data_IF_570868792492
#
_entry.id   IF_570868792492
#
_cell.length_a   1.000
_cell.length_b   1.000
_cell.length_c   1.000
_cell.angle_alpha   90.00
_cell.angle_beta   90.00
_cell.angle_gamma   90.00
#
_symmetry.space_group_name_H-M   'P 1'
#
loop_
_entity.id
_entity.type
_entity.pdbx_description
1 polymer ?
#
# COMPACT_ATOMS: atom_id res chain seq x y z
N UNK A 1 -9.83 11.91 0.49
CA UNK A 1 -9.84 10.24 1.70
C UNK A 1 -10.72 9.66 2.05
N UNK A 2 -11.09 8.76 1.03
CA UNK A 2 -11.45 6.91 1.51
C UNK A 2 -10.23 6.29 2.01
N UNK A 3 -11.18 5.91 3.33
CA UNK A 3 -10.64 4.75 4.05
C UNK A 3 -10.94 3.68 2.98
N UNK A 4 -9.95 2.93 2.43
CA UNK A 4 -9.87 1.94 2.06
C UNK A 4 -9.77 0.20 2.80
N UNK A 5 -10.55 -0.26 2.08
CA UNK A 5 -10.70 -1.56 2.63
C UNK A 5 -9.86 -1.96 4.06
N UNK A 6 -8.22 -1.43 3.71
CA UNK A 6 -8.10 -2.15 4.86
C UNK A 6 -6.44 -0.99 4.41
N UNK A 7 -6.73 0.35 4.28
CA UNK A 7 -5.99 1.56 4.22
C UNK A 7 -6.10 2.53 4.23
N UNK A 8 -5.42 3.64 4.75
CA UNK A 8 -5.67 4.92 4.56
C UNK A 8 -5.29 5.42 3.70
N UNK A 9 -5.59 5.96 2.42
CA UNK A 9 -5.38 5.91 0.89
C UNK A 9 -5.26 7.65 0.82
N UNK A 10 -4.09 7.71 0.73
CA UNK A 10 -3.48 9.68 0.36
C UNK A 10 -2.77 9.33 -0.71
N UNK A 11 -2.77 10.71 -1.66
CA UNK A 11 -3.03 11.44 -2.82
C UNK A 11 -1.70 12.11 -2.44
N UNK A 12 -0.46 12.20 -3.40
CA UNK A 12 0.08 13.60 -3.15
C UNK A 12 0.96 13.34 -5.06
N UNK A 13 -0.10 14.94 -5.13
CA UNK A 13 0.28 15.23 -6.73
C UNK A 13 1.19 16.48 -6.59
N UNK A 14 2.33 16.24 -7.70
CA UNK A 14 3.39 17.02 -7.84
C UNK A 14 3.48 17.39 -9.12
N UNK A 15 3.94 18.69 -9.14
CA UNK A 15 4.17 19.03 -10.43
C UNK A 15 5.70 19.15 -10.76
N UNK A 16 6.04 18.62 -12.53
CA UNK A 16 7.40 18.50 -12.72
C UNK A 16 7.67 19.36 -13.99
N UNK A 17 8.17 20.18 -14.22
CA UNK A 17 8.31 20.75 -15.18
C UNK A 17 9.15 20.54 -16.58
N UNK A 18 10.20 19.43 -15.98
CA UNK A 18 11.11 18.76 -17.05
C UNK A 18 10.57 17.25 -17.19
N UNK A 19 9.98 16.75 -17.90
CA UNK A 19 9.48 15.36 -18.06
C UNK A 19 10.75 14.29 -18.43
N UNK A 20 11.54 14.69 -18.41
CA UNK A 20 12.86 13.64 -18.72
C UNK A 20 13.08 12.79 -17.40
N UNK A 21 13.34 13.94 -15.84
CA UNK A 21 13.16 13.79 -15.08
C UNK A 21 12.33 13.07 -13.73
N UNK A 22 11.01 13.00 -14.54
CA UNK A 22 9.55 12.75 -14.35
C UNK A 22 9.82 11.18 -13.42
N UNK A 23 10.64 9.97 -13.97
CA UNK A 23 10.81 8.41 -13.31
C UNK A 23 12.50 8.80 -12.36
N UNK A 24 13.15 9.73 -12.28
CA UNK A 24 13.92 9.93 -11.42
C UNK A 24 13.50 10.78 -10.49
N UNK A 25 12.41 11.39 -10.52
CA UNK A 25 12.05 12.12 -8.86
C UNK A 25 10.87 11.62 -8.61
N UNK A 26 10.15 10.18 -9.29
CA UNK A 26 8.97 9.73 -9.12
C UNK A 26 9.80 8.60 -8.18
N UNK A 27 11.35 7.40 -8.31
CA UNK A 27 12.31 7.19 -7.98
C UNK A 27 12.46 7.79 -6.14
N UNK A 28 13.17 8.65 -6.33
CA UNK A 28 13.44 9.67 -5.22
C UNK A 28 12.58 9.69 -4.56
N UNK A 29 11.46 10.05 -5.04
CA UNK A 29 10.42 10.63 -3.37
C UNK A 29 9.41 9.08 -3.25
N UNK A 30 9.77 7.92 -4.01
CA UNK A 30 9.39 6.06 -3.35
C UNK A 30 10.31 6.29 -2.36
N UNK A 31 11.31 6.47 -2.93
CA UNK A 31 12.88 6.20 -1.49
C UNK A 31 12.75 7.14 -0.20
N UNK A 32 12.63 8.50 0.11
CA UNK A 32 12.46 8.45 0.88
C UNK A 32 10.94 9.33 1.73
N UNK A 33 10.14 8.83 0.51
CA UNK A 33 9.20 8.34 1.88
C UNK A 33 8.95 7.29 2.17
N UNK A 34 9.66 5.73 1.90
CA UNK A 34 9.47 5.05 2.54
C UNK A 34 10.94 4.68 3.96
N UNK A 35 11.42 5.29 2.92
CA UNK A 35 12.93 5.79 4.83
C UNK A 35 12.49 6.37 5.62
N UNK A 36 10.90 7.46 5.23
CA UNK A 36 10.62 8.65 6.42
C UNK A 36 9.36 7.08 7.54
N UNK A 37 8.46 6.70 6.50
CA UNK A 37 7.48 5.81 7.15
C UNK A 37 8.57 4.87 8.13
N UNK A 38 9.80 3.92 7.60
CA UNK A 38 10.44 3.29 8.00
C UNK A 38 10.63 4.20 9.94
N UNK A 39 11.31 5.58 9.75
CA UNK A 39 11.79 6.30 10.43
C UNK A 39 10.92 6.43 11.56
N UNK A 40 9.68 6.37 11.35
CA UNK A 40 8.26 6.92 12.19
C UNK A 40 7.98 5.62 12.29
N UNK A 41 8.44 4.59 11.94
CA UNK A 41 7.02 3.01 12.55
C UNK A 41 6.02 2.85 11.43
N UNK A 42 6.28 3.33 10.12
CA UNK A 42 4.40 3.22 9.86
C UNK A 42 4.77 2.36 8.74
N UNK A 43 3.75 1.29 9.23
CA UNK A 43 3.86 0.12 8.47
C UNK A 43 2.72 0.43 7.14
N UNK A 44 3.36 0.25 5.58
CA UNK A 44 2.10 0.06 4.00
C UNK A 44 1.64 -1.10 4.90
N UNK A 45 0.34 -0.84 4.96
CA UNK A 45 -0.53 -2.17 5.18
C UNK A 45 -0.27 -3.23 3.69
N UNK A 46 0.00 -4.16 4.05
CA UNK A 46 -0.27 -5.35 2.56
C UNK A 46 -1.82 -5.91 2.60
N UNK A 47 -1.90 -5.87 1.33
CA UNK A 47 -3.66 -6.49 1.01
C UNK A 47 -3.85 -7.83 2.12
N UNK A 48 -4.34 -7.34 3.49
CA UNK A 48 -4.99 -8.56 4.15
C UNK A 48 -6.11 -9.32 3.32
N UNK A 49 -5.70 -11.08 2.94
CA UNK A 49 -6.88 -11.52 2.38
C UNK A 49 -7.27 -12.19 3.88
N UNK A 50 -8.39 -12.43 4.25
CA UNK A 50 -8.61 -13.31 5.24
C UNK A 50 -8.96 -14.34 4.43
N UNK A 51 -9.02 -15.73 4.46
CA UNK A 51 -9.78 -16.95 4.29
C UNK A 51 -10.48 -17.78 5.28
N UNK A 52 -11.44 -18.18 5.20
CA UNK A 52 -12.49 -18.56 5.73
C UNK A 52 -11.94 -20.00 5.83
N UNK A 53 -12.27 -20.60 6.13
CA UNK A 53 -11.70 -22.55 5.99
C UNK A 53 -12.93 -23.22 6.82
N UNK A 54 -13.88 -23.29 5.85
CA UNK A 54 -15.13 -24.66 6.36
C UNK A 54 -14.96 -26.20 6.32
N UNK A 55 -15.01 -26.50 7.40
CA UNK A 55 -14.78 -27.99 7.33
C UNK A 55 -16.00 -28.47 7.53
N UNK A 56 -16.69 -29.56 6.01
CA UNK A 56 -17.85 -30.13 5.88
C UNK A 56 -17.47 -31.53 6.42
N UNK A 57 -18.04 -31.46 7.46
CA UNK A 57 -18.14 -33.13 7.92
C UNK A 57 -19.14 -33.22 6.68
N UNK A 58 -18.46 -34.33 5.97
CA UNK A 58 -20.10 -35.23 5.06
C UNK A 58 -20.34 -35.92 6.42
N UNK A 59 -21.43 -36.14 6.69
CA UNK A 59 -22.77 -37.05 7.56
C UNK A 59 -22.38 -38.50 6.89
N UNK A 60 -21.36 -39.70 6.61
CA UNK A 60 -22.18 -41.03 6.33
C UNK A 60 -22.74 -41.57 7.40
N UNK A 61 -24.45 -41.63 7.30
CA UNK A 61 -24.97 -42.69 7.79
C UNK A 61 -26.44 -42.17 6.97
#
# INVERSE_FOLDING_TARGET
MGFGDSSLDFQLRVRIIDIKKRYDVLSDLNFEINKIFNKEGITIPFHKKIFILKMNQKKNN
#
